data_IF_037117687178
#
_entry.id   IF_037117687178
#
_cell.length_a   1.000
_cell.length_b   1.000
_cell.length_c   1.000
_cell.angle_alpha   90.00
_cell.angle_beta   90.00
_cell.angle_gamma   90.00
#
_symmetry.space_group_name_H-M   'P 1'
#
loop_
_entity.id
_entity.type
_entity.pdbx_description
1 polymer ?
#
# COMPACT_ATOMS: atom_id res chain seq x y z
N UNK A 1 -30.10 30.01 9.74
CA UNK A 1 -30.09 28.85 10.12
C UNK A 1 -29.08 27.82 10.11
N UNK A 2 -28.03 28.21 11.34
CA UNK A 2 -26.90 27.35 10.77
C UNK A 2 -27.18 25.65 11.27
N UNK A 3 -26.88 24.85 10.63
CA UNK A 3 -26.58 23.37 10.87
C UNK A 3 -24.96 23.23 10.78
N UNK A 4 -25.36 21.99 12.19
CA UNK A 4 -23.94 21.63 12.55
C UNK A 4 -22.97 20.97 11.94
N UNK A 5 -21.73 20.68 11.58
CA UNK A 5 -21.27 20.00 11.06
C UNK A 5 -19.42 19.91 11.78
N UNK A 6 -19.64 19.62 12.78
CA UNK A 6 -18.02 19.71 13.02
C UNK A 6 -17.45 18.57 13.67
N UNK A 7 -18.04 17.29 13.72
CA UNK A 7 -17.23 15.75 14.21
C UNK A 7 -16.80 15.15 12.92
N UNK A 8 -17.15 15.66 11.59
CA UNK A 8 -15.92 14.64 10.77
C UNK A 8 -14.96 15.08 10.60
N UNK A 9 -14.58 16.60 10.70
CA UNK A 9 -13.24 16.92 10.48
C UNK A 9 -12.18 16.22 11.52
N UNK A 10 -12.28 16.73 12.61
CA UNK A 10 -11.41 15.88 13.10
C UNK A 10 -10.64 14.61 12.95
N UNK A 11 -11.44 13.38 12.53
CA UNK A 11 -10.87 12.41 12.31
C UNK A 11 -10.07 12.46 10.94
N UNK A 12 -10.44 12.88 10.05
CA UNK A 12 -10.32 13.44 8.58
C UNK A 12 -9.03 13.84 9.00
N UNK A 13 -8.66 14.59 9.95
CA UNK A 13 -7.40 15.13 10.03
C UNK A 13 -6.21 14.44 10.69
N UNK A 14 -6.55 13.80 11.81
CA UNK A 14 -5.85 13.06 12.22
C UNK A 14 -5.89 11.80 11.39
N UNK A 15 -6.13 11.15 10.75
CA UNK A 15 -6.13 10.36 9.03
C UNK A 15 -5.09 10.33 8.32
N UNK A 16 -5.23 12.12 8.03
CA UNK A 16 -4.23 12.92 7.04
C UNK A 16 -3.02 13.02 7.96
N UNK A 17 -2.61 13.27 8.86
CA UNK A 17 -1.27 13.32 9.96
C UNK A 17 -1.18 11.73 10.02
N UNK A 18 -1.44 10.82 9.97
CA UNK A 18 -1.02 9.13 10.03
C UNK A 18 -0.62 8.55 8.77
N UNK A 19 -1.35 9.19 7.30
CA UNK A 19 -1.18 9.15 6.30
C UNK A 19 0.35 9.63 5.71
N UNK A 20 0.46 10.96 6.23
CA UNK A 20 1.76 11.75 5.92
C UNK A 20 2.94 10.84 6.44
N UNK A 21 2.44 10.57 7.90
CA UNK A 21 3.46 9.93 8.69
C UNK A 21 4.29 8.14 8.10
N UNK A 22 3.23 7.89 7.66
CA UNK A 22 3.37 6.60 6.78
C UNK A 22 4.78 6.41 5.79
N UNK A 23 4.44 7.62 4.69
CA UNK A 23 4.68 7.80 3.39
C UNK A 23 6.12 8.42 4.09
N UNK A 24 6.21 8.98 5.32
CA UNK A 24 7.54 10.10 5.79
C UNK A 24 8.69 8.91 6.47
N UNK A 25 8.00 7.70 7.20
CA UNK A 25 8.52 6.73 7.80
C UNK A 25 9.48 5.69 6.60
N UNK A 26 8.43 5.63 5.68
CA UNK A 26 8.64 4.61 4.23
C UNK A 26 10.21 5.23 3.12
N UNK A 27 9.80 6.90 3.16
CA UNK A 27 10.86 7.70 2.74
C UNK A 27 12.44 7.77 3.27
N UNK A 28 12.45 7.32 4.53
CA UNK A 28 13.94 7.47 5.16
C UNK A 28 14.34 6.05 5.20
N UNK A 29 13.50 4.84 4.67
CA UNK A 29 14.15 3.69 5.07
C UNK A 29 13.04 2.95 3.33
N UNK A 30 14.11 3.30 2.04
CA UNK A 30 13.56 3.12 0.98
C UNK A 30 14.00 1.67 0.44
N UNK A 31 14.73 0.92 1.28
CA UNK A 31 15.06 -0.41 0.50
C UNK A 31 14.10 -1.41 1.64
N UNK A 32 13.43 -0.98 2.25
CA UNK A 32 12.50 -1.80 3.56
C UNK A 32 11.49 -1.97 3.55
N UNK A 33 11.08 -3.18 3.16
CA UNK A 33 9.25 -3.26 3.47
C UNK A 33 8.82 -3.72 4.74
N UNK A 34 7.73 -3.17 4.94
CA UNK A 34 7.34 -3.77 6.43
C UNK A 34 5.77 -4.27 6.39
N UNK A 35 5.98 -5.43 7.47
CA UNK A 35 3.95 -5.49 7.80
C UNK A 35 3.28 -4.04 8.23
N UNK A 36 1.95 -4.47 8.18
CA UNK A 36 0.85 -3.51 8.87
C UNK A 36 1.41 -3.18 10.63
N UNK A 37 1.76 -4.17 10.75
CA UNK A 37 1.87 -4.24 12.12
C UNK A 37 3.43 -4.04 12.81
N UNK A 38 4.70 -3.74 11.79
CA UNK A 38 5.84 -3.63 12.39
C UNK A 38 5.28 -2.07 11.83
N UNK A 39 5.27 -1.21 10.93
CA UNK A 39 4.77 -0.04 10.36
C UNK A 39 4.14 0.58 11.67
N UNK A 40 2.83 0.07 12.38
CA UNK A 40 1.93 0.69 13.12
C UNK A 40 2.97 0.77 14.53
N UNK A 41 4.09 -0.02 14.90
CA UNK A 41 4.71 0.02 15.78
C UNK A 41 5.87 1.16 15.69
N UNK A 42 6.75 0.99 14.41
CA UNK A 42 7.47 2.16 13.81
C UNK A 42 7.34 3.91 13.95
N UNK A 43 5.85 3.75 13.69
CA UNK A 43 5.52 5.22 13.94
C UNK A 43 4.65 5.59 15.06
N UNK A 44 5.04 4.73 16.20
CA UNK A 44 4.14 4.18 17.57
C UNK A 44 2.33 4.43 17.44
N UNK A 45 1.61 3.73 17.00
CA UNK A 45 0.26 4.16 17.02
C UNK A 45 -0.37 3.15 17.79
N UNK A 46 -0.48 4.13 18.80
CA UNK A 46 -1.42 3.11 19.66
C UNK A 46 -2.60 2.39 19.27
N UNK A 47 -3.02 1.31 20.26
CA UNK A 47 -4.12 0.50 20.08
C UNK A 47 -5.58 1.40 18.84
N UNK A 48 -6.20 2.73 19.77
CA UNK A 48 -7.20 3.30 20.01
C UNK A 48 -7.31 4.19 18.73
N UNK A 49 -6.04 4.14 17.78
CA UNK A 49 -5.95 4.88 17.04
C UNK A 49 -5.34 3.99 15.92
N UNK A 50 -5.43 2.56 15.62
CA UNK A 50 -5.25 1.48 14.85
C UNK A 50 -6.22 1.49 13.69
N UNK A 51 -7.56 1.60 13.93
CA UNK A 51 -8.52 2.03 13.18
C UNK A 51 -7.88 2.91 11.77
N UNK A 52 -7.75 4.08 12.66
CA UNK A 52 -7.50 5.50 11.78
C UNK A 52 -6.08 4.92 10.64
N UNK A 53 -5.18 4.29 11.73
CA UNK A 53 -4.03 4.20 10.75
C UNK A 53 -4.40 2.68 9.62
N UNK A 54 -5.05 2.40 9.83
CA UNK A 54 -5.27 0.95 8.44
C UNK A 54 -6.66 1.77 7.63
N UNK A 55 -6.96 2.95 8.00
CA UNK A 55 -7.69 3.59 6.61
C UNK A 55 -6.51 4.49 6.09
N UNK A 56 -5.49 5.25 6.77
CA UNK A 56 -4.57 5.78 6.33
C UNK A 56 -3.91 4.83 5.13
N UNK A 57 -3.43 4.06 5.69
CA UNK A 57 -2.45 2.90 4.93
C UNK A 57 -3.67 2.10 3.72
N UNK A 58 -4.29 2.31 3.80
CA UNK A 58 -5.87 1.46 2.33
C UNK A 58 -5.46 3.07 1.47
N UNK A 59 -5.78 4.06 2.09
CA UNK A 59 -5.79 5.33 1.20
C UNK A 59 -4.21 5.23 0.82
N UNK A 60 -3.44 5.30 1.38
CA UNK A 60 -1.97 5.62 0.62
C UNK A 60 -1.69 3.95 -0.29
N UNK A 61 -2.18 2.98 -0.48
CA UNK A 61 -2.60 1.78 -1.52
C UNK A 61 -3.46 2.38 -2.36
N UNK A 62 -4.47 2.97 -2.29
CA UNK A 62 -5.47 3.40 -3.16
C UNK A 62 -4.98 4.45 -4.23
N UNK A 63 -4.04 5.30 -3.66
CA UNK A 63 -3.44 6.60 -3.86
C UNK A 63 -2.26 6.39 -4.81
N UNK A 64 -1.43 4.91 -5.17
CA UNK A 64 -0.33 4.50 -5.24
C UNK A 64 1.21 5.33 -4.72
N UNK A 65 0.70 5.87 -3.18
CA UNK A 65 2.11 6.21 -2.80
C UNK A 65 2.67 5.22 -2.18
N UNK A 66 2.28 4.33 -1.75
CA UNK A 66 2.94 2.83 -1.38
C UNK A 66 2.19 1.80 -2.38
N UNK A 67 2.71 0.28 -2.49
CA UNK A 67 2.66 -0.97 -3.36
C UNK A 67 3.08 -1.75 -1.94
N UNK A 68 2.18 -2.76 -2.09
CA UNK A 68 1.98 -4.15 -1.26
C UNK A 68 2.95 -5.28 -1.80
N UNK A 69 4.07 -5.67 -1.45
CA UNK A 69 4.44 -7.17 -1.77
C UNK A 69 3.36 -7.76 -1.21
N UNK A 70 4.20 -9.55 -1.79
CA UNK A 70 3.92 -10.32 -0.91
C UNK A 70 4.18 -10.58 0.56
N UNK A 71 3.47 -11.87 1.08
CA UNK A 71 3.36 -11.33 2.77
C UNK A 71 2.96 -9.82 3.61
N UNK A 72 1.62 -9.63 3.03
CA UNK A 72 1.51 -8.06 3.46
C UNK A 72 2.53 -7.22 3.55
N UNK A 73 3.66 -7.15 3.07
CA UNK A 73 4.68 -5.97 3.53
C UNK A 73 4.36 -5.16 2.15
N UNK A 74 4.97 -4.01 2.98
CA UNK A 74 4.25 -2.57 2.14
C UNK A 74 5.85 -1.77 2.01
N UNK A 75 6.23 -1.16 1.29
CA UNK A 75 7.02 -0.30 0.55
C UNK A 75 6.43 0.87 -0.68
N UNK A 76 7.61 1.61 -0.67
CA UNK A 76 7.42 2.57 -1.68
C UNK A 76 7.27 2.67 -3.38
N UNK A 77 6.63 3.05 -4.12
CA UNK A 77 6.73 2.82 -5.68
C UNK A 77 8.34 3.36 -6.13
N UNK A 78 8.57 4.40 -5.26
CA UNK A 78 9.84 5.10 -5.85
C UNK A 78 11.19 3.87 -5.92
N UNK A 79 10.90 3.42 -4.90
CA UNK A 79 12.16 1.94 -5.28
C UNK A 79 11.85 1.34 -6.63
N UNK A 80 10.85 1.13 -7.12
CA UNK A 80 10.58 0.20 -7.94
C UNK A 80 9.35 1.14 -9.23
N UNK A 81 10.13 1.88 -10.11
CA UNK A 81 9.57 2.66 -10.54
C UNK A 81 8.78 2.32 -12.10
N UNK A 82 9.27 1.06 -12.30
CA UNK A 82 8.78 0.02 -13.41
C UNK A 82 9.01 -1.66 -12.91
N UNK A 83 7.81 -2.27 -13.48
CA UNK A 83 8.65 -3.52 -12.53
C UNK A 83 7.93 -4.23 -13.89
N UNK A 84 8.77 -5.24 -14.90
CA UNK A 84 8.71 -6.33 -15.75
C UNK A 84 8.73 -7.70 -15.27
N UNK A 85 8.30 -8.58 -15.37
CA UNK A 85 8.31 -9.77 -14.67
C UNK A 85 7.01 -10.94 -15.03
N UNK A 86 6.79 -12.62 -14.28
CA UNK A 86 6.01 -12.91 -14.92
C UNK A 86 4.80 -12.86 -13.53
N UNK A 87 3.64 -12.67 -14.24
CA UNK A 87 2.30 -12.55 -13.36
C UNK A 87 1.91 -13.91 -13.02
N UNK A 88 1.92 -14.01 -11.87
CA UNK A 88 0.97 -15.16 -11.13
C UNK A 88 -0.16 -14.58 -10.19
N UNK A 89 -0.97 -15.45 -11.00
CA UNK A 89 -2.99 -15.83 -10.58
C UNK A 89 -3.07 -16.58 -9.80
N UNK A 90 -3.90 -15.77 -8.87
CA UNK A 90 -4.06 -16.62 -7.74
C UNK A 90 -5.41 -17.03 -7.73
N UNK A 91 -6.40 -18.54 -7.60
CA UNK A 91 -8.07 -18.94 -7.49
C UNK A 91 -8.68 -18.03 -6.98
N UNK A 92 -8.57 -17.16 -6.45
CA UNK A 92 -8.97 -15.81 -5.58
C UNK A 92 -9.49 -14.65 -6.36
N UNK A 93 -8.62 -14.57 -7.39
CA UNK A 93 -8.80 -13.44 -8.47
C UNK A 93 -7.71 -12.22 -8.17
N UNK A 94 -6.59 -12.48 -7.30
CA UNK A 94 -5.74 -11.39 -7.42
C UNK A 94 -4.50 -11.66 -7.63
N UNK A 95 -3.39 -11.41 -7.78
CA UNK A 95 -2.17 -12.27 -8.69
C UNK A 95 -0.88 -11.29 -8.04
N UNK A 96 0.14 -11.87 -8.65
CA UNK A 96 1.33 -11.12 -8.28
C UNK A 96 2.33 -11.09 -9.44
N UNK A 97 3.40 -10.27 -9.33
CA UNK A 97 4.30 -9.66 -10.53
C UNK A 97 5.53 -9.62 -9.35
N UNK A 98 6.61 -10.93 -10.08
CA UNK A 98 8.05 -10.73 -9.76
C UNK A 98 8.74 -10.13 -10.59
N UNK A 99 9.32 -8.97 -10.26
CA UNK A 99 10.17 -8.00 -10.80
C UNK A 99 11.60 -8.37 -10.51
N UNK A 100 11.89 -8.92 -12.05
CA UNK A 100 13.10 -9.71 -12.70
C UNK A 100 14.45 -9.39 -11.93
N UNK A 101 14.73 -8.22 -11.54
CA UNK A 101 15.36 -7.32 -11.42
C UNK A 101 16.01 -7.41 -9.58
N UNK A 102 14.83 -7.47 -8.83
CA UNK A 102 15.21 -7.50 -7.23
C UNK A 102 14.67 -9.08 -6.95
N UNK A 103 14.07 -9.57 -7.53
CA UNK A 103 12.98 -11.23 -7.09
C UNK A 103 11.85 -10.26 -6.80
N UNK A 104 11.30 -9.59 -6.07
CA UNK A 104 10.55 -9.19 -5.22
C UNK A 104 8.92 -9.53 -5.83
N UNK A 105 8.02 -9.78 -5.32
CA UNK A 105 6.86 -10.28 -5.70
C UNK A 105 5.70 -9.27 -5.25
N UNK A 106 5.13 -8.32 -6.05
CA UNK A 106 4.05 -7.37 -6.21
C UNK A 106 2.68 -7.55 -5.84
N UNK A 107 2.10 -7.26 -5.66
CA UNK A 107 0.78 -7.76 -4.97
C UNK A 107 -0.08 -6.67 -6.09
N UNK A 108 -1.30 -7.45 -6.83
CA UNK A 108 -2.04 -6.89 -7.88
C UNK A 108 -3.14 -7.22 -7.51
N UNK A 109 -4.02 -6.20 -7.25
CA UNK A 109 -5.68 -6.34 -7.09
C UNK A 109 -6.34 -6.89 -8.13
N UNK A 110 -7.41 -7.92 -7.90
CA UNK A 110 -8.40 -8.10 -8.73
C UNK A 110 -8.75 -7.20 -10.61
N UNK A 111 -8.97 -5.94 -9.37
CA UNK A 111 -9.75 -4.93 -10.18
C UNK A 111 -8.47 -4.03 -11.10
N UNK A 112 -7.07 -4.58 -10.88
CA UNK A 112 -6.05 -3.97 -11.94
C UNK A 112 -5.35 -5.28 -12.81
N UNK A 113 -5.76 -6.47 -12.79
CA UNK A 113 -5.65 -7.79 -13.63
C UNK A 113 -6.18 -7.48 -15.16
N UNK A 114 -7.01 -6.96 -15.59
CA UNK A 114 -8.13 -6.67 -16.63
C UNK A 114 -8.39 -8.37 -16.93
N UNK A 115 -7.91 -8.37 -18.40
CA UNK A 115 -7.82 -9.54 -19.34
C UNK A 115 -6.27 -10.24 -19.28
N UNK A 116 -5.72 -9.68 -18.28
CA UNK A 116 -3.87 -10.41 -17.89
C UNK A 116 -4.06 -12.10 -17.06
N UNK A 117 -3.69 -12.80 -17.94
CA UNK A 117 -3.70 -14.77 -17.60
C UNK A 117 -2.38 -15.10 -17.07
N UNK A 118 -2.60 -16.18 -16.43
CA UNK A 118 -1.50 -16.37 -15.35
C UNK A 118 -0.30 -16.86 -16.14
N UNK A 119 0.86 -17.12 -15.92
CA UNK A 119 1.77 -17.07 -16.78
C UNK A 119 2.40 -16.08 -18.11
N UNK A 120 1.34 -14.79 -17.60
CA UNK A 120 1.66 -13.89 -19.08
C UNK A 120 3.27 -13.28 -18.10
N UNK A 121 3.67 -12.65 -19.12
CA UNK A 121 5.16 -11.26 -19.00
C UNK A 121 4.64 -9.94 -19.38
N UNK A 122 4.32 -9.29 -17.72
CA UNK A 122 3.54 -8.27 -17.70
C UNK A 122 4.33 -6.80 -17.32
N UNK A 123 4.13 -5.65 -17.10
CA UNK A 123 4.73 -4.36 -17.06
C UNK A 123 3.71 -3.59 -16.30
N UNK A 124 4.13 -3.65 -14.81
CA UNK A 124 3.53 -2.84 -13.79
C UNK A 124 3.53 -1.39 -13.44
N UNK A 125 2.97 -0.22 -14.03
CA UNK A 125 3.71 1.14 -13.53
C UNK A 125 2.59 1.45 -12.33
N UNK A 126 3.99 1.91 -11.48
CA UNK A 126 3.49 2.20 -10.05
C UNK A 126 2.66 3.58 -10.13
#
# INVERSE_FOLDING_TARGET
MKKQNHGKNRTKDEQSVLFEAILNYLKKRKSKSYTSKELARAINIHKTNYHLYRQALQEALKAGKIIRLKGRRYTLPSSLSKVQGGLQLTRRGFGFVTDDRTGEEIFIPAQHLNTALDGDEVQVQI
#
